data_IF_252085024166
#
_entry.id   IF_252085024166
#
_cell.length_a   1.000
_cell.length_b   1.000
_cell.length_c   1.000
_cell.angle_alpha   90.00
_cell.angle_beta   90.00
_cell.angle_gamma   90.00
#
_symmetry.space_group_name_H-M   'P 1'
#
loop_
_entity.id
_entity.type
_entity.pdbx_description
1 polymer ?
#
# COMPACT_ATOMS: atom_id res chain seq x y z
N UNK A 1 -2.26 -10.28 -2.01
CA UNK A 1 -3.45 -9.81 -2.37
C UNK A 1 -3.20 -8.47 -2.50
N UNK A 2 -2.80 -7.20 -1.97
CA UNK A 2 -2.62 -5.87 -2.76
C UNK A 2 -2.35 -5.83 -4.12
N UNK A 3 -1.03 -6.10 -4.05
CA UNK A 3 -0.30 -5.68 -5.16
C UNK A 3 -0.80 -6.73 -6.62
N UNK A 4 -2.20 -7.45 -6.35
CA UNK A 4 -2.58 -7.44 -7.86
C UNK A 4 -4.04 -7.31 -7.72
N UNK A 5 -4.53 -7.55 -7.14
CA UNK A 5 -6.44 -7.53 -6.71
C UNK A 5 -6.32 -5.92 -6.11
N UNK A 6 -5.70 -5.63 -5.44
CA UNK A 6 -5.49 -4.23 -5.05
C UNK A 6 -5.12 -3.07 -6.51
N UNK A 7 -4.47 -3.38 -7.13
CA UNK A 7 -3.86 -2.47 -8.10
C UNK A 7 -4.80 -2.51 -9.21
N UNK A 8 -5.56 -4.17 -9.70
CA UNK A 8 -6.66 -3.97 -10.41
C UNK A 8 -7.55 -3.32 -9.99
N UNK A 9 -8.29 -3.26 -8.69
CA UNK A 9 -9.11 -2.42 -8.20
C UNK A 9 -8.84 -1.16 -8.38
N UNK A 10 -8.02 -0.64 -8.04
CA UNK A 10 -7.39 0.84 -8.44
C UNK A 10 -7.21 1.43 -9.44
N UNK A 11 -6.60 0.36 -10.81
CA UNK A 11 -6.81 0.51 -12.25
C UNK A 11 -8.33 0.62 -12.56
N UNK A 12 -9.08 -0.03 -12.38
CA UNK A 12 -10.90 -0.02 -12.63
C UNK A 12 -11.62 1.70 -12.04
N UNK A 13 -11.08 1.51 -10.90
CA UNK A 13 -11.40 2.96 -10.39
C UNK A 13 -10.92 3.89 -11.11
N UNK A 14 -9.35 4.22 -11.33
CA UNK A 14 -9.38 5.44 -12.04
C UNK A 14 -9.52 5.28 -13.48
N UNK A 15 -9.86 4.01 -14.31
CA UNK A 15 -10.50 4.15 -15.28
C UNK A 15 -12.35 4.95 -15.44
N UNK A 16 -12.84 4.44 -14.57
CA UNK A 16 -14.51 4.87 -14.30
C UNK A 16 -14.23 6.67 -14.22
N UNK A 17 -13.20 6.91 -12.89
CA UNK A 17 -12.80 8.05 -13.12
C UNK A 17 -12.95 8.93 -13.78
N UNK A 18 -11.81 8.43 -14.89
CA UNK A 18 -11.38 9.29 -16.07
C UNK A 18 -12.83 9.24 -17.09
N UNK A 19 -13.49 8.36 -16.83
CA UNK A 19 -14.85 8.75 -17.99
C UNK A 19 -16.16 9.80 -17.60
N UNK A 20 -15.62 10.07 -15.96
CA UNK A 20 -17.10 10.59 -15.42
C UNK A 20 -16.03 12.38 -15.50
N UNK A 21 -14.98 12.62 -16.05
CA UNK A 21 -14.68 14.07 -15.59
C UNK A 21 -14.58 14.67 -17.04
N UNK A 22 -13.84 16.08 -16.57
CA UNK A 22 -14.21 17.23 -18.00
C UNK A 22 -12.24 17.03 -17.65
N UNK A 23 -11.46 17.23 -18.68
CA UNK A 23 -10.32 17.39 -18.99
C UNK A 23 -9.77 18.73 -18.19
N UNK A 24 -9.92 19.62 -17.49
CA UNK A 24 -9.76 20.32 -16.89
C UNK A 24 -9.63 20.20 -15.15
N UNK A 25 -10.60 19.31 -14.71
CA UNK A 25 -10.18 18.40 -13.50
C UNK A 25 -9.54 17.49 -13.65
N UNK A 26 -9.46 16.59 -14.75
CA UNK A 26 -8.29 15.51 -14.54
C UNK A 26 -7.05 15.58 -14.36
N UNK A 27 -6.42 16.83 -15.09
CA UNK A 27 -5.24 17.42 -15.08
C UNK A 27 -4.92 17.54 -13.49
N UNK A 28 -5.52 18.14 -12.37
CA UNK A 28 -4.97 18.31 -11.25
C UNK A 28 -5.56 16.93 -10.60
N UNK A 29 -6.03 16.07 -10.98
CA UNK A 29 -6.75 14.63 -10.24
C UNK A 29 -5.19 13.60 -10.42
N UNK A 30 -4.78 13.70 -12.13
CA UNK A 30 -3.84 12.94 -12.54
C UNK A 30 -2.42 13.12 -11.52
N UNK A 31 -2.18 14.24 -11.34
CA UNK A 31 -1.23 14.68 -10.04
C UNK A 31 -0.87 13.31 -8.97
N UNK A 32 -2.29 13.31 -8.23
CA UNK A 32 -2.82 12.63 -7.14
C UNK A 32 -2.15 11.62 -7.39
N UNK A 33 -2.91 10.57 -7.97
CA UNK A 33 -3.25 9.42 -8.87
C UNK A 33 -1.41 8.60 -9.39
N UNK A 34 -0.74 9.97 -9.80
CA UNK A 34 0.79 9.30 -9.90
C UNK A 34 1.97 9.32 -8.89
N UNK A 35 1.49 10.47 -8.25
CA UNK A 35 2.09 10.03 -6.85
C UNK A 35 1.41 8.98 -5.66
N UNK A 36 0.21 8.61 -5.28
CA UNK A 36 -0.09 7.87 -5.06
C UNK A 36 0.42 6.14 -5.61
N UNK A 37 0.19 6.37 -6.95
CA UNK A 37 0.96 5.19 -7.63
C UNK A 37 2.17 4.63 -7.42
N UNK A 38 3.19 5.34 -7.07
CA UNK A 38 4.59 5.18 -6.89
C UNK A 38 4.49 4.85 -5.19
N UNK A 39 3.77 5.69 -4.37
CA UNK A 39 3.62 5.57 -2.84
C UNK A 39 3.31 4.09 -2.43
N UNK A 40 2.39 3.65 -3.03
CA UNK A 40 1.63 1.94 -2.89
C UNK A 40 2.23 1.14 -3.42
N UNK A 41 2.99 1.29 -4.46
CA UNK A 41 4.13 0.21 -5.00
C UNK A 41 5.25 0.44 -4.10
N UNK A 42 6.14 1.55 -4.25
CA UNK A 42 7.44 1.90 -3.19
C UNK A 42 6.74 1.02 -2.14
N UNK A 43 5.83 1.29 -1.36
CA UNK A 43 5.55 1.11 0.50
C UNK A 43 5.18 -0.07 0.34
N UNK A 44 4.24 -0.97 -0.82
CA UNK A 44 4.22 -2.52 -0.67
C UNK A 44 5.49 -3.11 -0.77
N UNK A 45 6.49 -2.81 -1.66
CA UNK A 45 7.97 -3.30 -1.85
C UNK A 45 8.58 -3.25 -0.84
N UNK A 46 8.60 -2.35 -0.01
CA UNK A 46 9.66 -2.16 1.25
C UNK A 46 9.20 -2.69 2.17
N UNK A 47 7.73 -2.90 2.80
CA UNK A 47 6.48 -3.94 3.80
C UNK A 47 7.31 -5.05 3.63
N UNK A 48 7.80 -5.68 2.00
CA UNK A 48 7.70 -7.28 2.13
C UNK A 48 9.81 -7.22 1.89
N UNK A 49 10.36 -6.34 1.42
CA UNK A 49 11.84 -6.63 1.55
C UNK A 49 12.63 -6.14 2.84
N UNK A 50 12.00 -5.04 3.63
CA UNK A 50 12.26 -4.67 5.44
C UNK A 50 11.59 -5.18 6.17
N UNK A 51 10.74 -5.95 6.01
CA UNK A 51 10.45 -6.74 7.06
C UNK A 51 9.34 -8.33 6.82
N UNK A 52 8.04 -8.21 6.10
CA UNK A 52 7.79 -9.55 5.95
C UNK A 52 8.70 -10.92 5.22
N UNK A 53 9.30 -10.44 4.50
CA UNK A 53 10.60 -11.71 4.00
C UNK A 53 11.75 -11.94 5.03
N UNK A 54 12.44 -10.84 5.51
CA UNK A 54 13.64 -11.64 6.46
C UNK A 54 12.59 -12.01 7.86
N UNK A 55 11.61 -11.09 8.10
CA UNK A 55 11.18 -12.25 9.47
C UNK A 55 10.56 -13.16 8.93
N UNK A 56 10.16 -13.39 8.05
CA UNK A 56 9.84 -14.88 7.55
C UNK A 56 10.76 -15.61 7.04
N UNK A 57 11.98 -15.46 7.09
CA UNK A 57 13.13 -16.32 6.62
C UNK A 57 13.74 -16.62 8.23
N UNK A 58 13.75 -15.47 9.15
CA UNK A 58 13.94 -15.88 10.22
C UNK A 58 13.19 -16.98 11.29
N UNK A 59 12.20 -16.58 10.70
CA UNK A 59 10.95 -17.81 11.61
C UNK A 59 11.26 -19.04 11.06
N UNK A 60 11.21 -19.19 10.26
CA UNK A 60 11.13 -20.69 9.25
C UNK A 60 12.80 -21.69 9.26
N UNK A 61 13.88 -20.24 9.60
CA UNK A 61 15.07 -21.51 10.25
C UNK A 61 14.82 -21.92 11.37
N UNK A 62 14.68 -20.63 12.61
CA UNK A 62 14.12 -21.24 14.29
C UNK A 62 13.07 -22.13 14.04
N UNK A 63 11.88 -22.52 13.28
CA UNK A 63 10.93 -23.71 13.22
C UNK A 63 11.35 -24.57 12.64
N UNK A 64 12.72 -24.83 11.69
CA UNK A 64 13.28 -25.86 11.26
C UNK A 64 14.15 -26.45 12.16
N UNK A 65 15.08 -25.69 13.06
CA UNK A 65 16.09 -26.00 14.10
C UNK A 65 15.29 -26.28 15.20
N UNK A 66 14.40 -25.78 15.94
CA UNK A 66 13.62 -25.72 16.92
C UNK A 66 12.29 -26.01 17.39
N UNK A 67 11.68 -26.36 16.06
CA UNK A 67 10.57 -26.81 15.76
C UNK A 67 9.51 -25.78 15.96
N UNK A 68 8.11 -25.78 15.26
CA UNK A 68 7.54 -24.88 15.01
C UNK A 68 6.74 -24.33 16.17
N UNK A 69 6.55 -24.43 17.48
CA UNK A 69 6.17 -24.08 18.48
C UNK A 69 7.11 -22.98 19.35
N UNK A 70 8.30 -23.25 18.88
CA UNK A 70 9.63 -22.49 19.23
C UNK A 70 9.45 -21.36 18.96
N UNK A 71 9.29 -21.06 16.96
CA UNK A 71 9.52 -19.99 16.52
C UNK A 71 8.50 -19.18 16.41
N UNK A 72 7.11 -19.12 17.26
CA UNK A 72 5.79 -18.97 17.91
C UNK A 72 5.78 -18.91 19.27
N UNK A 73 7.00 -18.70 20.09
CA UNK A 73 6.69 -18.20 21.17
C UNK A 73 6.70 -16.43 21.45
N UNK A 74 6.00 -16.15 22.97
CA UNK A 74 6.31 -14.66 22.82
C UNK A 74 7.52 -14.44 22.90
N UNK A 75 8.30 -14.97 23.37
CA UNK A 75 10.18 -14.70 24.10
C UNK A 75 10.40 -14.82 22.53
N UNK A 76 10.59 -15.09 21.31
CA UNK A 76 11.12 -15.09 20.27
C UNK A 76 10.48 -13.77 18.87
N UNK A 77 8.96 -13.77 19.32
CA UNK A 77 8.14 -12.76 18.79
C UNK A 77 8.71 -11.06 19.41
N UNK A 78 8.85 -10.99 20.67
CA UNK A 78 8.66 -10.02 21.44
C UNK A 78 10.49 -9.55 21.62
N UNK A 79 11.16 -10.71 21.04
CA UNK A 79 12.77 -10.86 21.29
C UNK A 79 13.45 -10.25 19.78
N UNK A 80 14.51 -9.83 20.55
CA UNK A 80 15.56 -9.78 19.43
C UNK A 80 15.55 -8.59 17.74
N UNK A 81 15.95 -9.54 17.21
CA UNK A 81 16.06 -9.15 15.41
C UNK A 81 14.60 -9.07 15.02
N UNK A 82 13.56 -10.08 15.42
CA UNK A 82 12.77 -10.30 14.63
C UNK A 82 11.52 -8.76 15.46
N UNK A 83 11.78 -8.59 16.68
CA UNK A 83 10.86 -7.01 16.88
C UNK A 83 11.40 -5.71 16.20
N UNK A 84 12.89 -5.46 15.76
CA UNK A 84 13.74 -4.74 15.08
C UNK A 84 13.13 -4.76 14.10
N UNK A 85 12.95 -5.61 12.94
CA UNK A 85 12.23 -5.77 11.36
C UNK A 85 10.33 -5.29 11.73
N UNK A 86 10.04 -5.36 12.82
CA UNK A 86 8.46 -5.20 12.87
C UNK A 86 8.76 -3.44 13.32
N UNK A 87 9.54 -2.89 13.86
CA UNK A 87 9.36 -1.63 14.05
C UNK A 87 9.89 -0.82 12.50
N UNK A 88 10.67 -1.89 12.12
CA UNK A 88 11.32 -0.81 10.53
C UNK A 88 10.06 -1.08 9.91
N UNK A 89 9.10 -1.90 9.73
CA UNK A 89 8.29 -1.96 8.96
C UNK A 89 6.78 -1.22 9.20
N UNK A 90 6.75 -0.14 10.35
CA UNK A 90 6.58 1.19 10.76
C UNK A 90 6.50 2.26 9.49
N UNK A 91 7.63 2.04 8.99
CA UNK A 91 8.33 3.40 8.13
C UNK A 91 8.10 3.35 6.75
N UNK A 92 7.52 1.59 6.28
CA UNK A 92 7.06 1.28 5.40
C UNK A 92 5.46 1.50 5.15
N UNK A 93 5.13 0.78 6.09
CA UNK A 93 3.52 1.17 6.37
C UNK A 93 3.57 2.78 6.27
N UNK A 94 4.29 4.08 6.73
CA UNK A 94 3.87 4.72 6.32
C UNK A 94 3.87 5.61 5.67
N UNK A 95 5.35 5.20 4.66
CA UNK A 95 5.19 5.43 3.02
C UNK A 95 4.06 4.92 2.14
N UNK A 96 3.34 3.79 2.44
CA UNK A 96 2.09 3.25 1.78
C UNK A 96 0.94 4.29 2.12
N UNK A 97 0.94 4.21 3.56
CA UNK A 97 -0.31 5.38 3.74
C UNK A 97 -0.13 6.89 3.31
N UNK A 98 1.13 7.17 3.38
CA UNK A 98 0.89 9.25 3.48
C UNK A 98 1.61 9.43 1.71
N UNK A 99 2.16 8.41 1.16
CA UNK A 99 2.67 8.59 -0.05
C UNK A 99 1.82 8.16 -1.06
N UNK A 100 0.94 6.70 -0.62
CA UNK A 100 0.11 6.28 -1.65
C UNK A 100 -1.48 6.25 -1.51
N UNK A 101 -1.89 5.70 -0.66
CA UNK A 101 -3.53 5.44 0.04
C UNK A 101 -3.87 7.12 -0.29
N UNK A 102 -3.12 8.08 0.64
CA UNK A 102 -3.54 9.49 0.91
C UNK A 102 -3.55 10.24 -0.22
N UNK A 103 -3.12 10.15 -0.90
CA UNK A 103 -2.84 11.08 -2.39
C UNK A 103 -3.84 10.32 -3.26
N UNK A 104 -4.14 9.06 -3.35
CA UNK A 104 -5.50 8.22 -4.28
C UNK A 104 -6.85 8.58 -3.60
N UNK A 105 -6.91 8.12 -2.31
CA UNK A 105 -8.09 9.30 -1.81
C UNK A 105 -8.72 10.20 -2.00
N UNK A 106 -7.38 11.13 -1.73
CA UNK A 106 -7.82 12.45 -1.83
C UNK A 106 -7.96 12.90 -3.43
N UNK A 107 -7.43 12.53 -4.13
CA UNK A 107 -7.55 13.03 -5.15
C UNK A 107 -8.92 11.78 -6.28
N UNK A 108 -9.57 10.81 -5.36
CA UNK A 108 -10.55 10.54 -5.81
C UNK A 108 -11.98 10.85 -5.58
N UNK A 109 -11.75 11.67 -4.44
CA UNK A 109 -12.97 12.66 -3.36
C UNK A 109 -12.91 14.19 -3.54
N UNK A 110 -11.95 14.62 -4.21
CA UNK A 110 -11.57 15.97 -5.27
C UNK A 110 -12.43 15.58 -6.51
N UNK A 111 -12.18 14.75 -7.10
CA UNK A 111 -12.64 14.35 -8.54
C UNK A 111 -13.86 14.18 -8.46
N UNK A 112 -14.62 13.41 -7.13
CA UNK A 112 -16.19 13.37 -6.67
C UNK A 112 -16.79 14.75 -6.76
N UNK A 113 -15.92 16.21 -5.65
CA UNK A 113 -16.77 16.69 -5.93
C UNK A 113 -16.96 18.02 -6.81
N UNK A 114 -15.95 17.69 -7.22
CA UNK A 114 -15.53 18.37 -8.54
C UNK A 114 -16.42 18.23 -9.55
N UNK A 115 -17.48 17.21 -9.77
CA UNK A 115 -17.95 16.80 -10.55
C UNK A 115 -18.77 17.83 -11.38
N UNK A 116 -18.27 18.53 -12.50
CA UNK A 116 -18.97 19.54 -13.49
C UNK A 116 -20.14 18.42 -14.16
N UNK A 117 -21.11 18.46 -13.66
CA UNK A 117 -22.57 18.10 -14.58
C UNK A 117 -23.13 18.99 -15.36
N UNK A 118 -21.65 19.09 -16.52
CA UNK A 118 -22.16 19.49 -17.63
C UNK A 118 -23.23 18.67 -18.58
N UNK A 119 -24.55 19.03 -18.84
CA UNK A 119 -26.11 18.72 -19.50
C UNK A 119 -25.35 17.54 -20.74
N UNK A 120 -25.75 16.38 -20.59
CA UNK A 120 -25.26 15.14 -21.75
C UNK A 120 -25.76 15.78 -23.11
N UNK A 121 -25.75 16.32 -23.65
CA UNK A 121 -25.57 16.50 -24.95
C UNK A 121 -25.83 15.38 -26.02
#
# INVERSE_FOLDING_TARGET
MFGVFGMLALAVLVFCLRAMQSDKVWKETEKFIRVGFWGVNIGLALMVLLDLFPAGVIQLWDSVANGYWHARRLTFLMGGLYHKLEWLRIGADLIFLLAGALPIALGALRSIWKRDLGPAA
#
